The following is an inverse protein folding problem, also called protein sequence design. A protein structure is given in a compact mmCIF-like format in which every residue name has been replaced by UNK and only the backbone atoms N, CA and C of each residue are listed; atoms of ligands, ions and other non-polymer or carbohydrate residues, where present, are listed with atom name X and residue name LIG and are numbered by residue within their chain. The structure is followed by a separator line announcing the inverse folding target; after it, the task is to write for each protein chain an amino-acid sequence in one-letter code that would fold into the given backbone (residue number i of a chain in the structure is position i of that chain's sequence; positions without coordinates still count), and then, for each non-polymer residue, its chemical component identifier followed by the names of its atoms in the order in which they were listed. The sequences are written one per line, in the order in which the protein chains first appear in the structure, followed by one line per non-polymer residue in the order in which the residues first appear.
data_IF_939826674183
#
_entry.id   IF_939826674183
#
_cell.length_a   1.000
_cell.length_b   1.000
_cell.length_c   1.000
_cell.angle_alpha   90.00
_cell.angle_beta   90.00
_cell.angle_gamma   90.00
#
_symmetry.space_group_name_H-M   'P 1'
#
loop_
_entity.id
_entity.type
_entity.pdbx_description
1 polymer ?
#
# COMPACT_ATOMS: atom_id res chain seq x y z
N UNK A 1 -15.98 55.17 70.72
CA UNK A 1 -16.88 54.16 69.63
C UNK A 1 -17.20 54.76 68.58
N UNK A 2 -16.81 55.23 67.27
CA UNK A 2 -16.89 56.02 65.95
C UNK A 2 -16.26 55.83 64.87
N UNK A 3 -16.67 55.64 63.54
CA UNK A 3 -15.78 55.58 62.35
C UNK A 3 -14.60 54.94 62.03
N UNK A 4 -14.76 54.41 60.56
CA UNK A 4 -15.14 54.44 59.63
C UNK A 4 -15.17 53.19 58.88
N UNK A 5 -15.62 53.16 58.10
CA UNK A 5 -16.41 52.21 56.92
C UNK A 5 -15.80 52.89 55.72
N UNK A 6 -14.83 52.36 55.38
CA UNK A 6 -13.80 52.41 53.80
C UNK A 6 -14.48 52.21 52.92
N UNK A 7 -15.79 52.49 52.08
CA UNK A 7 -16.23 52.20 50.69
C UNK A 7 -15.08 52.05 49.67
N UNK A 8 -14.29 50.88 49.69
CA UNK A 8 -13.53 51.06 47.78
C UNK A 8 -14.24 51.39 46.84
N UNK A 9 -14.42 51.69 45.79
CA UNK A 9 -14.56 52.27 44.56
C UNK A 9 -14.72 51.34 43.52
N UNK A 10 -15.47 50.88 42.61
CA UNK A 10 -15.40 49.32 41.75
C UNK A 10 -14.44 49.82 41.07
N UNK A 11 -13.96 49.15 40.38
CA UNK A 11 -12.78 49.29 39.08
C UNK A 11 -12.83 49.84 38.05
N UNK A 12 -12.47 50.96 37.36
CA UNK A 12 -12.86 51.28 35.76
C UNK A 12 -12.77 50.55 35.20
N UNK A 13 -13.85 49.82 34.38
CA UNK A 13 -13.74 49.03 32.97
C UNK A 13 -12.88 50.00 31.68
N UNK A 14 -11.98 49.65 31.70
CA UNK A 14 -10.81 49.87 30.78
C UNK A 14 -11.60 50.06 29.33
N UNK A 15 -11.58 50.75 28.65
CA UNK A 15 -12.17 51.33 26.97
C UNK A 15 -11.39 49.44 25.84
N UNK A 16 -12.99 49.76 25.39
CA UNK A 16 -12.55 47.98 24.67
C UNK A 16 -11.78 48.78 23.53
N UNK A 17 -10.68 48.52 22.80
CA UNK A 17 -9.83 48.70 21.73
C UNK A 17 -11.07 48.46 20.23
N UNK A 18 -11.59 48.84 19.93
CA UNK A 18 -12.27 48.61 18.26
C UNK A 18 -11.32 48.58 17.50
N UNK A 19 -11.21 47.31 17.32
CA UNK A 19 -10.37 46.52 16.04
C UNK A 19 -11.54 46.06 15.23
N UNK A 20 -11.41 46.50 14.32
CA UNK A 20 -12.38 45.90 12.38
C UNK A 20 -11.61 44.88 12.01
N UNK A 21 -11.39 43.47 12.46
CA UNK A 21 -10.32 42.44 11.75
C UNK A 21 -11.71 41.15 11.35
N UNK A 22 -13.12 41.42 11.69
CA UNK A 22 -14.05 40.94 11.23
C UNK A 22 -14.01 40.63 9.76
N UNK A 23 -13.74 41.72 8.44
CA UNK A 23 -13.53 40.95 7.50
C UNK A 23 -12.72 40.33 6.88
N UNK A 24 -11.10 40.15 7.59
CA UNK A 24 -9.97 39.86 7.11
C UNK A 24 -9.99 37.74 7.54
N UNK A 25 -10.48 37.45 8.83
CA UNK A 25 -10.95 36.47 9.51
C UNK A 25 -12.17 35.62 8.44
N UNK A 26 -13.03 36.54 8.11
CA UNK A 26 -14.39 36.17 7.19
C UNK A 26 -13.80 35.39 5.82
N UNK A 27 -12.87 36.89 5.34
CA UNK A 27 -12.42 36.50 4.00
C UNK A 27 -11.15 34.44 4.01
N UNK A 28 -10.37 34.58 5.21
CA UNK A 28 -9.71 33.24 5.46
C UNK A 28 -10.25 32.28 5.64
N UNK A 29 -11.77 32.41 6.27
CA UNK A 29 -12.46 31.24 6.36
C UNK A 29 -12.82 30.97 5.43
N UNK A 30 -13.36 31.66 4.43
CA UNK A 30 -14.04 31.35 2.65
C UNK A 30 -13.05 30.40 2.57
N UNK A 31 -12.06 31.55 2.42
CA UNK A 31 -10.35 30.94 1.62
C UNK A 31 -10.11 29.54 2.07
N UNK A 32 -10.17 28.91 3.08
CA UNK A 32 -9.76 27.40 3.80
C UNK A 32 -10.94 26.86 3.82
N UNK A 33 -12.22 27.40 3.58
CA UNK A 33 -13.60 26.48 3.36
C UNK A 33 -13.61 26.43 1.94
N UNK A 34 -13.14 27.28 0.71
CA UNK A 34 -13.23 26.78 -0.50
C UNK A 34 -11.85 25.71 -0.64
N UNK A 35 -11.06 26.02 -0.47
CA UNK A 35 -9.50 25.20 -0.69
C UNK A 35 -9.71 23.92 0.44
N UNK A 36 -10.41 23.48 1.75
CA UNK A 36 -10.91 22.09 1.93
C UNK A 36 -11.99 21.56 1.21
N UNK A 37 -13.27 22.62 0.64
CA UNK A 37 -13.82 21.52 -0.30
C UNK A 37 -13.30 21.76 -1.67
N UNK A 38 -12.62 22.29 -2.02
CA UNK A 38 -11.65 22.32 -3.62
C UNK A 38 -10.80 20.92 -3.36
N UNK A 39 -10.38 20.57 -2.10
CA UNK A 39 -9.79 19.10 -1.92
C UNK A 39 -10.75 18.45 -1.50
N UNK A 40 -11.74 18.46 -1.33
CA UNK A 40 -12.91 16.92 -1.37
C UNK A 40 -13.25 17.23 -2.51
N UNK A 41 -13.33 18.14 -3.61
CA UNK A 41 -13.87 18.52 -4.40
C UNK A 41 -12.86 17.71 -5.54
N UNK A 42 -12.13 17.25 -5.50
CA UNK A 42 -11.17 16.51 -6.30
C UNK A 42 -12.11 14.86 -6.07
N UNK A 43 -13.22 15.31 -6.18
CA UNK A 43 -14.53 14.22 -6.45
C UNK A 43 -14.23 13.40 -7.91
N UNK A 44 -13.30 12.63 -7.21
CA UNK A 44 -13.33 11.24 -7.75
C UNK A 44 -14.65 10.84 -8.52
N UNK A 45 -14.46 10.99 -9.94
CA UNK A 45 -15.31 11.43 -10.83
C UNK A 45 -16.05 9.37 -10.81
N UNK A 46 -17.13 9.05 -10.77
CA UNK A 46 -17.67 7.66 -11.67
C UNK A 46 -17.56 7.45 -12.64
N UNK A 47 -17.11 8.49 -13.59
CA UNK A 47 -16.15 8.35 -14.63
C UNK A 47 -14.82 7.34 -14.73
N UNK A 48 -14.16 7.61 -13.50
CA UNK A 48 -12.44 7.15 -13.20
C UNK A 48 -12.60 6.15 -13.02
N UNK A 49 -13.75 5.39 -12.12
CA UNK A 49 -13.76 4.15 -11.95
C UNK A 49 -14.53 3.48 -13.16
N UNK A 50 -15.82 4.04 -13.86
CA UNK A 50 -15.80 3.41 -14.84
C UNK A 50 -14.68 2.69 -16.56
N UNK A 51 -13.76 3.99 -16.57
CA UNK A 51 -12.93 4.11 -17.33
C UNK A 51 -12.35 2.94 -17.09
N UNK A 52 -11.59 2.63 -15.60
CA UNK A 52 -10.51 1.34 -14.81
C UNK A 52 -11.50 0.14 -15.28
N UNK A 53 -12.81 -0.14 -14.89
CA UNK A 53 -13.75 -0.88 -14.92
C UNK A 53 -13.81 -1.59 -16.42
N UNK A 54 -14.03 -0.84 -17.63
CA UNK A 54 -14.25 -0.57 -18.93
C UNK A 54 -12.27 -1.39 -19.42
N UNK A 55 -11.30 -0.71 -19.11
CA UNK A 55 -10.01 -1.13 -19.06
C UNK A 55 -9.95 -2.46 -18.64
N UNK A 56 -10.49 -2.96 -17.52
CA UNK A 56 -10.57 -4.52 -17.17
C UNK A 56 -11.16 -5.19 -17.83
N UNK A 57 -11.87 -5.17 -18.47
CA UNK A 57 -13.07 -5.85 -19.24
C UNK A 57 -12.28 -5.76 -20.60
N UNK A 58 -11.31 -5.07 -21.38
CA UNK A 58 -10.83 -5.16 -22.78
C UNK A 58 -9.35 -5.11 -22.28
N UNK A 59 -8.86 -5.07 -22.03
CA UNK A 59 -7.55 -5.58 -21.68
C UNK A 59 -7.03 -5.36 -19.57
N UNK A 60 -7.11 -6.46 -19.13
CA UNK A 60 -6.48 -6.55 -17.73
C UNK A 60 -4.83 -5.74 -17.55
N UNK A 61 -4.14 -5.71 -18.75
CA UNK A 61 -3.23 -5.51 -19.36
C UNK A 61 -3.23 -3.49 -18.74
N UNK A 62 -3.95 -3.34 -19.81
CA UNK A 62 -4.26 -1.81 -19.30
C UNK A 62 -4.59 -1.15 -18.73
N UNK A 63 -4.60 -2.00 -17.66
CA UNK A 63 -5.75 -1.10 -16.39
C UNK A 63 -4.45 -1.28 -15.36
N UNK A 64 -3.27 -0.89 -15.52
CA UNK A 64 -2.12 -1.19 -15.04
C UNK A 64 -1.75 0.39 -15.07
N UNK A 65 -2.26 1.25 -14.26
CA UNK A 65 -2.28 3.02 -13.86
C UNK A 65 -0.47 2.91 -13.70
N UNK A 66 0.25 3.49 -13.71
CA UNK A 66 1.32 4.63 -12.96
C UNK A 66 0.84 5.60 -12.18
N UNK A 67 1.52 5.17 -10.95
CA UNK A 67 1.03 5.73 -9.43
C UNK A 67 1.91 6.79 -9.45
N UNK A 68 2.00 8.03 -9.46
CA UNK A 68 3.04 9.19 -9.14
C UNK A 68 3.21 9.11 -7.76
N UNK A 69 4.18 8.55 -7.14
CA UNK A 69 4.16 8.87 -5.55
C UNK A 69 3.89 10.65 -5.08
N UNK A 70 3.14 10.09 -3.92
CA UNK A 70 2.96 12.22 -3.27
C UNK A 70 3.67 12.41 -2.95
N UNK A 71 3.94 13.69 -3.24
CA UNK A 71 5.11 14.58 -2.24
C UNK A 71 4.51 14.67 -1.32
N UNK A 72 5.64 15.11 -0.13
CA UNK A 72 5.74 15.39 1.20
C UNK A 72 4.96 16.52 1.10
N UNK A 73 3.91 16.50 1.90
CA UNK A 73 2.40 17.06 2.31
C UNK A 73 3.13 17.66 4.16
N UNK A 74 3.72 18.13 4.55
CA UNK A 74 4.58 18.87 5.96
C UNK A 74 3.75 18.68 6.62
N UNK A 75 1.93 18.59 6.69
CA UNK A 75 1.38 18.86 7.57
C UNK A 75 0.50 17.90 8.20
N UNK A 76 0.25 16.37 7.50
CA UNK A 76 -0.54 15.31 7.66
C UNK A 76 0.00 14.14 8.00
N UNK A 77 0.25 14.26 9.77
CA UNK A 77 0.46 12.73 10.48
C UNK A 77 -0.73 12.13 10.14
N UNK A 78 -0.50 10.93 9.28
CA UNK A 78 -1.52 9.78 8.55
C UNK A 78 -1.33 8.70 10.07
N UNK A 79 -2.09 8.45 10.12
CA UNK A 79 -2.33 7.43 11.36
C UNK A 79 -2.74 6.09 10.60
N UNK A 80 -2.61 4.80 11.21
CA UNK A 80 -2.76 3.50 10.55
C UNK A 80 -3.93 3.32 10.70
N UNK A 81 -5.03 3.40 11.18
CA UNK A 81 -6.48 3.49 11.01
C UNK A 81 -6.86 4.56 9.75
N UNK A 82 -6.03 5.50 10.00
CA UNK A 82 -6.70 5.87 9.07
C UNK A 82 -6.09 5.83 7.03
N UNK A 83 -5.12 5.32 7.41
CA UNK A 83 -4.64 5.04 5.89
C UNK A 83 -5.81 3.50 5.93
N UNK A 84 -5.86 2.62 6.53
CA UNK A 84 -6.81 1.40 6.58
C UNK A 84 -8.13 2.26 5.89
N UNK A 85 -8.98 2.81 6.79
CA UNK A 85 -10.04 3.42 6.41
C UNK A 85 -10.26 3.76 4.80
N UNK A 86 -9.38 4.93 4.51
CA UNK A 86 -8.79 5.26 3.35
C UNK A 86 -9.07 3.91 1.90
N UNK A 87 -8.41 3.45 2.15
CA UNK A 87 -7.91 1.84 1.46
C UNK A 87 -9.28 1.64 1.65
N UNK A 88 -9.65 0.96 2.66
CA UNK A 88 -11.09 0.31 2.30
C UNK A 88 -12.64 0.70 2.08
N UNK A 89 -12.92 2.17 2.50
CA UNK A 89 -13.49 3.05 1.69
C UNK A 89 -13.54 3.05 -0.17
N UNK A 90 -12.39 3.37 -0.74
CA UNK A 90 -12.33 3.23 -1.88
C UNK A 90 -12.65 1.10 -2.24
N UNK A 91 -11.72 0.31 -1.17
CA UNK A 91 -12.12 -1.18 -1.86
C UNK A 91 -13.54 -1.00 -2.27
N UNK A 92 -14.45 -0.88 -0.89
CA UNK A 92 -15.55 -1.24 -0.69
C UNK A 92 -16.50 -0.30 -2.02
N UNK A 93 -16.21 1.05 -2.79
CA UNK A 93 -16.88 1.34 -3.21
C UNK A 93 -16.39 0.88 -5.09
N UNK A 94 -15.17 0.22 -5.24
CA UNK A 94 -14.66 -0.22 -6.09
C UNK A 94 -15.40 -1.55 -6.35
N UNK A 95 -15.40 -1.99 -5.28
CA UNK A 95 -16.08 -3.62 -5.16
C UNK A 95 -17.72 -3.73 -5.44
N UNK A 96 -18.20 -2.68 -5.49
CA UNK A 96 -19.53 -1.91 -4.95
C UNK A 96 -19.97 -2.19 -7.09
N UNK A 97 -19.28 -1.60 -7.90
CA UNK A 97 -18.89 -1.17 -8.85
C UNK A 97 -18.71 -2.19 -9.71
N UNK A 98 -17.84 -3.26 -9.32
CA UNK A 98 -17.53 -4.14 -10.03
C UNK A 98 -18.48 -5.22 -9.88
N UNK A 99 -19.26 -5.33 -8.60
CA UNK A 99 -20.39 -5.98 -8.38
C UNK A 99 -21.70 -6.14 -9.36
N UNK A 100 -22.05 -5.14 -9.69
CA UNK A 100 -22.83 -5.02 -10.40
C UNK A 100 -23.14 -5.17 -11.68
N UNK A 101 -22.26 -5.38 -12.44
CA UNK A 101 -22.04 -6.19 -13.71
C UNK A 101 -20.56 -7.06 -13.90
N UNK A 102 -21.01 -8.01 -12.88
CA UNK A 102 -19.90 -9.00 -13.03
C UNK A 102 -19.64 -9.54 -14.12
N UNK A 103 -18.24 -9.61 -14.85
CA UNK A 103 -17.83 -10.44 -16.24
C UNK A 103 -18.21 -11.95 -15.78
N UNK A 104 -18.12 -12.34 -14.68
CA UNK A 104 -18.05 -13.80 -14.32
C UNK A 104 -18.71 -13.94 -12.56
N UNK A 105 -19.29 -14.86 -12.53
CA UNK A 105 -19.77 -15.14 -11.38
C UNK A 105 -18.83 -15.51 -9.87
N UNK A 106 -17.35 -15.69 -10.84
CA UNK A 106 -16.29 -16.11 -9.75
C UNK A 106 -15.78 -14.67 -9.34
N UNK A 107 -16.41 -13.45 -10.20
CA UNK A 107 -15.57 -12.59 -9.75
C UNK A 107 -16.40 -11.93 -8.61
N UNK A 108 -17.16 -12.27 -8.11
CA UNK A 108 -18.15 -11.68 -6.59
C UNK A 108 -16.95 -11.03 -5.94
N UNK A 109 -16.76 -9.87 -5.41
CA UNK A 109 -15.47 -9.38 -4.44
C UNK A 109 -16.39 -9.23 -3.05
N UNK A 110 -16.16 -9.33 -2.29
CA UNK A 110 -16.72 -9.32 -0.67
C UNK A 110 -15.42 -8.83 0.02
N UNK A 111 -15.42 -6.90 0.60
CA UNK A 111 -14.50 -6.74 1.77
C UNK A 111 -14.88 -6.56 2.49
N UNK A 112 -14.04 -7.10 4.17
CA UNK A 112 -14.48 -7.08 5.60
C UNK A 112 -13.44 -5.97 6.12
N UNK A 113 -14.38 -5.23 6.74
CA UNK A 113 -13.31 -3.99 7.06
C UNK A 113 -12.29 -4.25 7.91
N UNK A 114 -10.97 -3.83 8.57
CA UNK A 114 -10.16 -4.32 9.27
C UNK A 114 -10.83 -4.12 10.82
N UNK A 115 -10.75 -4.98 11.18
CA UNK A 115 -10.94 -4.82 13.01
C UNK A 115 -9.95 -5.36 13.87
N UNK A 116 -9.90 -4.15 14.99
CA UNK A 116 -8.80 -4.59 15.60
C UNK A 116 -8.46 -5.27 16.70
N UNK A 117 -7.53 -5.91 16.73
CA UNK A 117 -7.21 -7.06 17.97
C UNK A 117 -6.01 -6.95 18.48
N UNK A 118 -6.11 -7.05 20.25
CA UNK A 118 -5.04 -6.70 21.05
C UNK A 118 -4.26 -8.07 20.87
N UNK A 119 -2.87 -8.46 20.56
CA UNK A 119 -2.70 -9.61 20.49
C UNK A 119 -1.21 -9.20 21.49
N UNK A 120 -1.31 -10.43 22.80
CA UNK A 120 -0.18 -9.95 23.78
C UNK A 120 1.13 -10.77 22.83
N UNK A 121 1.90 -9.97 22.75
CA UNK A 121 3.04 -10.67 21.72
C UNK A 121 4.22 -10.99 23.25
N UNK A 122 4.57 -12.20 23.34
CA UNK A 122 5.35 -13.17 24.44
C UNK A 122 6.77 -12.63 24.30
N UNK A 123 7.52 -12.18 23.05
CA UNK A 123 8.61 -11.82 22.57
C UNK A 123 9.51 -10.81 23.56
N UNK A 124 8.78 -9.82 23.94
CA UNK A 124 9.85 -8.79 24.54
C UNK A 124 8.75 -7.86 25.68
N UNK A 125 8.48 -8.13 26.90
CA UNK A 125 8.14 -6.93 27.81
C UNK A 125 7.20 -6.39 27.49
N UNK A 126 5.57 -7.16 27.77
CA UNK A 126 4.14 -6.36 27.82
C UNK A 126 3.80 -5.05 27.10
N UNK A 127 5.12 -4.79 26.32
CA UNK A 127 3.87 -4.22 24.77
C UNK A 127 2.79 -4.94 24.38
N UNK A 128 1.51 -4.44 24.71
CA UNK A 128 0.54 -4.58 23.62
C UNK A 128 0.86 -4.03 22.06
N UNK A 129 0.97 -4.90 21.11
CA UNK A 129 0.94 -4.54 20.13
C UNK A 129 -0.70 -5.00 19.35
N UNK A 130 -0.92 -3.30 18.61
CA UNK A 130 -2.48 -3.21 18.54
C UNK A 130 -2.64 -4.06 17.07
N UNK A 131 -2.97 -4.58 16.29
CA UNK A 131 -3.30 -5.22 14.71
C UNK A 131 -4.25 -5.16 14.51
N UNK A 132 -4.72 -4.27 13.13
CA UNK A 132 -5.84 -4.11 12.32
C UNK A 132 -5.39 -5.55 11.11
N UNK A 133 -6.47 -6.02 11.31
CA UNK A 133 -6.82 -7.51 10.27
C UNK A 133 -8.36 -7.24 9.20
N UNK A 134 -7.95 -6.69 7.97
CA UNK A 134 -9.08 -6.79 7.27
C UNK A 134 -8.96 -7.61 5.73
N UNK A 135 -10.08 -8.35 5.06
CA UNK A 135 -9.52 -9.27 4.27
C UNK A 135 -10.68 -8.76 2.91
N UNK A 136 -10.63 -9.09 1.88
CA UNK A 136 -11.04 -8.71 0.43
C UNK A 136 -11.43 -10.11 -0.40
N UNK A 137 -12.11 -10.93 -0.16
CA UNK A 137 -12.36 -12.48 -0.57
C UNK A 137 -13.21 -12.21 -1.76
N UNK A 138 -12.70 -13.23 -2.51
CA UNK A 138 -13.31 -13.96 -4.43
C UNK A 138 -13.42 -15.44 -3.52
N UNK A 139 -14.34 -15.95 -5.20
CA UNK A 139 -14.35 -17.51 -5.11
C UNK A 139 -13.26 -18.39 -4.77
N UNK A 140 -11.93 -18.07 -5.00
CA UNK A 140 -10.72 -18.66 -5.04
C UNK A 140 -9.72 -18.26 -4.13
N UNK A 141 -9.48 -17.02 -4.56
CA UNK A 141 -8.31 -16.41 -4.07
C UNK A 141 -8.97 -15.02 -2.88
N UNK A 142 -7.88 -14.58 -2.43
CA UNK A 142 -7.99 -13.48 -1.01
C UNK A 142 -6.79 -13.03 -0.84
N UNK A 143 -7.49 -11.57 -0.45
CA UNK A 143 -6.20 -10.56 -0.56
C UNK A 143 -6.91 -10.29 1.40
N UNK A 144 -5.71 -10.03 2.58
CA UNK A 144 -5.90 -10.17 3.30
C UNK A 144 -4.41 -8.39 3.68
N UNK A 145 -5.21 -7.63 4.18
CA UNK A 145 -4.42 -6.34 4.65
C UNK A 145 -4.42 -6.41 6.43
N UNK A 146 -2.90 -6.77 6.39
CA UNK A 146 -2.65 -6.95 8.07
C UNK A 146 -1.52 -5.32 8.26
N UNK A 147 -2.21 -5.01 9.35
CA UNK A 147 -1.43 -3.75 10.27
C UNK A 147 -1.21 -3.89 11.54
N UNK A 148 0.21 -3.26 11.55
CA UNK A 148 0.91 -3.29 12.89
C UNK A 148 0.26 -1.58 13.38
N UNK A 149 1.07 -1.13 14.48
CA UNK A 149 1.80 0.38 14.83
C UNK A 149 1.49 1.74 13.63
N UNK A 150 3.24 0.79 12.85
CA UNK A 150 4.18 1.09 11.97
C UNK A 150 4.15 0.41 10.51
N UNK A 151 3.34 -0.26 10.34
CA UNK A 151 3.52 -1.13 9.21
C UNK A 151 2.23 -2.23 8.94
N UNK A 152 2.07 -1.66 7.28
CA UNK A 152 0.86 -2.57 6.68
C UNK A 152 1.56 -3.52 5.83
N UNK A 153 0.95 -4.74 5.70
CA UNK A 153 1.21 -5.20 4.61
C UNK A 153 0.09 -5.99 3.88
N UNK A 154 0.00 -6.64 2.83
CA UNK A 154 -1.02 -6.99 1.76
C UNK A 154 -0.42 -8.38 1.09
N UNK A 155 -0.99 -9.31 2.10
CA UNK A 155 -1.04 -10.69 1.02
C UNK A 155 -1.76 -11.21 0.06
N UNK A 156 -1.49 -12.16 -0.81
CA UNK A 156 -2.68 -12.54 -1.64
C UNK A 156 -2.25 -14.18 -1.33
N UNK A 157 -3.44 -15.05 -1.10
CA UNK A 157 -3.39 -16.30 -1.18
C UNK A 157 -4.85 -17.15 -1.20
N UNK A 158 -5.04 -18.08 -1.92
CA UNK A 158 -6.47 -18.97 -1.94
C UNK A 158 -7.01 -18.78 -0.45
N UNK A 159 -8.38 -18.50 -0.84
CA UNK A 159 -9.51 -18.67 0.32
C UNK A 159 -9.54 -19.12 1.20
N UNK A 160 -8.95 -20.70 1.13
CA UNK A 160 -9.07 -21.90 1.89
C UNK A 160 -8.39 -21.61 2.83
N UNK A 161 -7.15 -20.84 2.69
CA UNK A 161 -6.20 -20.52 3.54
C UNK A 161 -6.87 -19.54 4.64
N UNK A 162 -7.39 -18.52 4.32
CA UNK A 162 -7.69 -17.47 4.98
C UNK A 162 -7.81 -17.57 6.20
N UNK A 163 -8.49 -18.60 6.84
CA UNK A 163 -8.88 -18.94 8.43
C UNK A 163 -7.49 -19.51 9.17
N UNK A 164 -6.64 -19.49 8.25
CA UNK A 164 -5.17 -20.05 9.06
C UNK A 164 -4.02 -19.24 8.78
N UNK A 165 -4.36 -18.41 7.88
CA UNK A 165 -2.66 -17.19 7.94
C UNK A 165 -2.33 -16.44 9.35
N UNK A 166 -1.28 -16.52 8.68
CA UNK A 166 -0.35 -15.30 9.71
C UNK A 166 0.76 -14.84 8.74
N UNK A 167 1.05 -13.92 9.32
CA UNK A 167 1.76 -12.74 8.32
C UNK A 167 3.47 -13.69 8.36
N UNK A 168 3.68 -14.26 9.36
CA UNK A 168 5.01 -14.48 9.21
C UNK A 168 5.37 -16.18 8.35
N UNK A 169 4.65 -16.21 7.62
CA UNK A 169 4.33 -17.32 6.58
C UNK A 169 5.25 -17.22 5.72
N UNK A 170 5.90 -17.99 5.48
CA UNK A 170 6.82 -17.79 4.29
C UNK A 170 5.64 -18.09 2.68
N UNK A 171 4.99 -19.06 2.42
CA UNK A 171 4.64 -19.62 1.51
C UNK A 171 3.80 -18.29 0.66
N UNK A 172 3.26 -17.24 1.49
CA UNK A 172 1.97 -16.07 0.95
C UNK A 172 3.10 -14.72 1.11
N UNK A 173 4.21 -14.34 0.87
CA UNK A 173 5.32 -13.35 0.87
C UNK A 173 3.97 -11.81 0.87
N UNK A 174 4.30 -10.76 1.18
CA UNK A 174 3.54 -9.42 1.01
C UNK A 174 3.57 -9.39 -0.39
N UNK A 175 2.07 -9.05 -1.13
CA UNK A 175 2.31 -8.12 -2.46
C UNK A 175 2.69 -6.99 -2.37
N UNK A 176 2.10 -6.22 -1.36
CA UNK A 176 2.75 -5.08 -0.59
C UNK A 176 3.38 -4.62 0.71
N UNK A 177 4.22 -4.22 1.06
CA UNK A 177 4.72 -3.60 2.32
C UNK A 177 4.61 -1.58 2.16
N UNK A 178 3.50 -1.01 3.23
CA UNK A 178 3.90 0.51 4.07
C UNK A 178 4.46 -0.08 4.90
N UNK A 179 5.63 0.92 5.24
CA UNK A 179 6.37 1.28 6.44
C UNK A 179 6.00 2.84 7.06
N UNK A 180 5.76 2.91 8.48
CA UNK A 180 6.07 4.30 8.57
C UNK A 180 7.28 4.68 9.11
N UNK A 181 7.92 6.12 8.85
CA UNK A 181 9.28 6.52 8.82
C UNK A 181 9.02 8.06 9.87
N UNK A 182 10.08 8.02 10.57
CA UNK A 182 9.98 9.23 11.00
C UNK A 182 10.68 10.92 10.13
N UNK A 183 9.78 11.87 10.21
CA UNK A 183 10.37 12.11 9.19
C UNK A 183 10.44 13.69 10.22
N UNK A 184 11.47 14.85 9.90
CA UNK A 184 11.34 16.31 10.54
C UNK A 184 10.14 17.03 11.16
N UNK A 185 8.69 16.55 10.06
CA UNK A 185 7.29 16.80 10.67
C UNK A 185 6.49 16.00 11.01
N UNK A 186 6.92 14.69 11.18
CA UNK A 186 5.76 14.07 12.05
C UNK A 186 6.16 12.20 11.61
N UNK A 187 5.16 11.62 11.15
CA UNK A 187 5.15 10.30 10.76
C UNK A 187 4.61 9.94 8.78
N UNK A 188 5.68 10.03 8.29
CA UNK A 188 5.09 9.36 6.84
C UNK A 188 5.34 7.68 6.32
N UNK A 189 4.22 7.91 5.89
CA UNK A 189 3.85 6.47 5.06
C UNK A 189 5.10 5.91 3.65
N UNK A 190 5.70 5.03 3.59
CA UNK A 190 6.28 4.78 2.62
C UNK A 190 6.07 3.56 1.89
N UNK A 191 6.35 3.42 0.49
CA UNK A 191 6.45 2.16 0.06
C UNK A 191 7.73 1.88 -0.50
N UNK A 192 8.49 0.98 -0.61
CA UNK A 192 9.87 0.70 -0.70
C UNK A 192 10.29 2.12 -0.47
N UNK A 193 11.01 2.67 -0.93
CA UNK A 193 11.70 4.32 -1.46
C UNK A 193 11.02 5.65 -0.87
N UNK A 194 9.16 5.15 -1.28
CA UNK A 194 8.63 6.03 -2.17
C UNK A 194 7.59 6.70 -1.34
N UNK A 195 7.45 8.41 -1.21
CA UNK A 195 6.76 8.73 0.09
C UNK A 195 4.85 8.57 -0.56
N UNK A 196 4.33 8.49 0.14
CA UNK A 196 2.95 8.27 -0.14
C UNK A 196 2.34 9.45 0.70
N UNK A 197 1.13 10.20 0.08
CA UNK A 197 0.51 10.93 0.33
C UNK A 197 -1.10 10.07 0.37
N UNK A 198 -1.75 11.00 1.07
CA UNK A 198 -3.47 10.82 1.33
C UNK A 198 -4.01 10.04 -0.09
N UNK A 199 -4.03 11.15 -0.95
CA UNK A 199 -4.39 11.30 -2.62
C UNK A 199 -4.28 10.20 -3.19
N UNK A 200 -2.82 9.69 -2.64
CA UNK A 200 -2.59 8.50 -3.73
C UNK A 200 -3.25 6.81 -3.52
N UNK A 201 -3.79 6.70 -2.28
CA UNK A 201 -4.54 5.71 -1.34
C UNK A 201 -5.26 5.43 -2.36
N UNK A 202 -6.52 5.95 -3.20
CA UNK A 202 -7.63 5.30 -3.92
C UNK A 202 -6.69 5.09 -5.02
N UNK A 203 -5.66 4.90 -5.62
CA UNK A 203 -4.87 4.88 -6.87
C UNK A 203 -4.18 3.40 -6.49
N UNK A 204 -3.71 2.81 -5.30
CA UNK A 204 -3.19 2.35 -4.31
C UNK A 204 -4.25 1.07 -4.81
N UNK A 205 -5.67 1.62 -3.67
CA UNK A 205 -6.56 0.56 -3.31
C UNK A 205 -7.02 -0.37 -5.13
N UNK A 206 -7.37 0.56 -6.03
CA UNK A 206 -7.41 0.03 -7.73
C UNK A 206 -6.53 -0.75 -7.84
N UNK A 207 -4.97 -0.56 -7.26
CA UNK A 207 -4.28 -1.56 -8.08
C UNK A 207 -4.15 -2.85 -7.24
N UNK A 208 -4.37 -2.83 -6.17
CA UNK A 208 -4.94 -3.90 -5.37
C UNK A 208 -5.97 -4.94 -5.61
N UNK A 209 -6.83 -4.28 -6.00
CA UNK A 209 -8.26 -5.05 -6.27
C UNK A 209 -7.96 -5.41 -8.33
N UNK A 210 -7.18 -4.69 -8.85
CA UNK A 210 -6.92 -4.89 -10.29
C UNK A 210 -5.94 -6.25 -10.10
N UNK A 211 -5.05 -6.31 -8.91
CA UNK A 211 -4.02 -7.55 -9.29
C UNK A 211 -4.94 -8.84 -8.81
N UNK A 212 -5.73 -8.72 -7.43
CA UNK A 212 -6.47 -9.46 -7.26
C UNK A 212 -7.13 -9.88 -8.32
N UNK A 213 -8.30 -9.20 -9.26
CA UNK A 213 -9.05 -9.84 -10.41
C UNK A 213 -8.06 -10.63 -11.28
N UNK A 214 -7.04 -10.16 -11.46
CA UNK A 214 -5.53 -10.92 -12.65
C UNK A 214 -5.07 -11.73 -12.11
N UNK A 215 -4.97 -12.07 -10.65
CA UNK A 215 -4.89 -13.25 -9.99
C UNK A 215 -5.51 -14.28 -10.10
N UNK A 216 -7.19 -14.09 -9.80
CA UNK A 216 -8.04 -15.15 -9.62
C UNK A 216 -8.43 -15.67 -11.40
N UNK A 217 -7.78 -14.78 -12.44
CA UNK A 217 -8.22 -14.83 -14.34
C UNK A 217 -6.75 -15.65 -14.59
N UNK A 218 -5.98 -15.98 -13.15
CA UNK A 218 -4.39 -16.54 -13.76
C UNK A 218 -3.54 -15.55 -14.70
N UNK A 219 -3.85 -14.31 -14.76
CA UNK A 219 -3.03 -13.18 -15.43
C UNK A 219 -2.14 -12.39 -14.97
N UNK A 220 -1.54 -12.87 -13.46
CA UNK A 220 -0.84 -12.31 -12.83
C UNK A 220 -0.54 -13.38 -11.68
N UNK A 221 0.95 -13.51 -11.36
CA UNK A 221 1.35 -14.37 -10.49
C UNK A 221 1.16 -13.78 -8.80
N UNK A 222 0.82 -14.26 -8.16
CA UNK A 222 0.07 -14.21 -6.81
C UNK A 222 1.16 -13.59 -5.93
N UNK A 223 2.31 -13.88 -6.52
CA UNK A 223 3.69 -13.84 -5.74
C UNK A 223 4.29 -12.54 -6.19
N UNK A 224 3.54 -11.67 -7.37
CA UNK A 224 4.59 -10.54 -7.65
C UNK A 224 4.62 -9.63 -6.50
N UNK A 225 5.45 -8.48 -6.92
CA UNK A 225 5.23 -7.73 -5.67
C UNK A 225 4.65 -6.19 -6.31
N UNK A 226 4.24 -5.64 -5.70
CA UNK A 226 3.87 -4.23 -5.89
C UNK A 226 4.87 -2.97 -6.17
N UNK A 227 4.59 -2.52 -7.69
CA UNK A 227 6.00 -1.34 -8.26
C UNK A 227 4.70 -0.67 -8.49
N UNK A 228 5.59 0.88 -8.22
CA UNK A 228 4.34 2.27 -8.60
C UNK A 228 4.54 2.29 -10.34
N UNK A 229 5.36 2.05 -10.87
CA UNK A 229 5.58 1.84 -12.60
C UNK A 229 4.93 0.48 -13.01
N UNK A 230 4.27 1.15 -13.84
CA UNK A 230 3.17 0.08 -14.68
C UNK A 230 4.26 -0.51 -15.56
N UNK A 231 4.26 -1.53 -15.63
CA UNK A 231 5.50 -2.58 -16.63
C UNK A 231 5.17 -2.58 -18.04
N UNK A 232 4.48 -1.40 -18.66
CA UNK A 232 4.49 -1.47 -20.20
C UNK A 232 5.59 -0.37 -20.13
N UNK A 233 5.81 0.57 -19.31
CA UNK A 233 6.44 1.93 -19.35
C UNK A 233 8.03 1.54 -19.79
N UNK A 234 8.24 0.38 -19.39
CA UNK A 234 9.58 -0.03 -19.63
C UNK A 234 9.93 -0.58 -21.17
N UNK A 235 8.94 -0.07 -21.96
CA UNK A 235 9.55 -0.55 -23.33
C UNK A 235 9.49 0.27 -23.80
N UNK A 236 10.28 1.32 -23.88
CA UNK A 236 11.35 2.22 -24.26
C UNK A 236 12.82 1.18 -24.69
N UNK A 237 12.27 0.64 -25.17
CA UNK A 237 13.62 -0.20 -26.17
C UNK A 237 13.59 1.05 -26.73
N UNK A 238 15.06 1.36 -27.29
CA UNK A 238 15.80 2.45 -27.83
C UNK A 238 15.45 2.06 -29.23
N UNK A 239 14.23 2.26 -29.89
CA UNK A 239 14.24 2.34 -31.52
C UNK A 239 15.80 2.73 -31.74
N UNK A 240 16.61 2.32 -32.52
CA UNK A 240 17.78 2.12 -32.76
C UNK A 240 17.70 2.81 -34.36
N UNK A 241 16.98 3.92 -34.27
CA UNK A 241 16.74 5.00 -35.49
C UNK A 241 18.11 5.13 -36.89
N UNK A 242 19.23 4.47 -36.30
CA UNK A 242 20.71 4.68 -37.07
C UNK A 242 20.88 4.11 -38.34
N UNK A 243 19.52 3.85 -39.01
CA UNK A 243 19.30 3.38 -40.32
C UNK A 243 18.47 4.62 -41.48
N UNK A 244 18.16 5.56 -40.59
CA UNK A 244 17.58 6.51 -41.66
C UNK A 244 18.39 7.78 -41.87
N UNK A 245 20.26 7.37 -42.11
CA UNK A 245 20.39 8.16 -43.38
C UNK A 245 20.32 8.22 -45.05
N UNK A 246 18.97 8.49 -45.41
CA UNK A 246 18.98 9.14 -46.90
C UNK A 246 19.87 9.44 -47.65
N UNK A 247 20.94 8.90 -48.41
CA UNK A 247 21.77 9.70 -49.46
C UNK A 247 20.84 11.07 -50.07
N UNK A 248 20.73 11.42 -49.56
CA UNK A 248 20.15 12.88 -51.01
C UNK A 248 21.34 13.69 -51.35
N UNK A 249 21.07 12.59 -52.79
CA UNK A 249 21.63 13.52 -53.96
C UNK A 249 21.04 14.39 -54.97
N UNK A 250 21.83 16.12 -54.74
CA UNK A 250 21.06 16.69 -55.38
C UNK A 250 22.48 17.72 -55.57
N UNK A 251 23.15 18.05 -56.71
CA UNK A 251 24.60 19.64 -57.14
C UNK A 251 23.69 20.30 -57.18
N UNK A 252 24.36 21.23 -56.28
CA UNK A 252 23.63 22.67 -56.61
C UNK A 252 24.12 23.70 -55.58
N UNK A 253 25.40 24.10 -55.48
CA UNK A 253 25.84 25.88 -55.08
C UNK A 253 25.58 26.34 -53.98
N UNK A 254 26.93 26.12 -52.66
CA UNK A 254 26.51 27.03 -52.03
C UNK A 254 28.01 27.21 -51.53
N UNK A 255 28.61 28.15 -51.40
CA UNK A 255 30.49 28.43 -50.65
C UNK A 255 30.06 28.63 -49.69
N UNK A 256 30.31 28.53 -48.33
CA UNK A 256 31.35 29.08 -47.30
C UNK A 256 30.39 29.17 -45.77
N UNK A 257 30.04 28.00 -45.13
CA UNK A 257 30.72 28.00 -43.50
C UNK A 257 31.00 27.03 -43.40
N UNK A 258 32.37 27.17 -42.39
CA UNK A 258 33.15 26.25 -41.79
C UNK A 258 32.75 25.76 -40.24
N UNK A 259 32.43 24.31 -40.08
CA UNK A 259 31.44 23.84 -39.00
C UNK A 259 33.10 22.73 -38.27
N UNK A 260 33.25 23.58 -37.60
CA UNK A 260 34.24 23.14 -36.18
C UNK A 260 34.31 21.76 -36.23
N UNK A 261 35.35 21.01 -36.40
CA UNK A 261 35.51 19.18 -35.77
C UNK A 261 35.65 19.10 -34.30
N UNK A 262 35.48 19.97 -33.99
CA UNK A 262 36.07 19.63 -32.34
C UNK A 262 34.66 18.93 -31.53
N UNK A 263 33.51 18.86 -32.04
CA UNK A 263 32.63 17.82 -30.87
C UNK A 263 32.63 16.40 -30.79
N UNK A 264 32.76 15.98 -32.23
CA UNK A 264 33.29 14.66 -32.17
C UNK A 264 33.95 13.81 -32.00
N UNK A 265 34.91 14.02 -30.79
CA UNK A 265 36.12 13.75 -30.30
C UNK A 265 35.88 13.64 -28.77
N UNK A 266 35.01 14.18 -28.30
CA UNK A 266 34.79 14.12 -26.57
C UNK A 266 33.85 13.28 -26.04
N UNK A 267 32.87 12.81 -26.88
CA UNK A 267 32.12 11.49 -26.45
C UNK A 267 32.91 10.43 -26.93
N UNK A 268 34.37 9.97 -27.71
CA UNK A 268 34.79 8.51 -27.71
C UNK A 268 35.46 8.30 -26.23
N UNK A 269 35.77 9.42 -25.44
CA UNK A 269 36.70 9.46 -24.20
C UNK A 269 35.67 9.06 -23.42
N UNK A 270 34.34 9.90 -23.70
CA UNK A 270 33.57 8.83 -22.35
C UNK A 270 33.39 8.17 -22.11
N UNK A 271 32.84 7.31 -23.52
CA UNK A 271 32.51 6.07 -23.42
C UNK A 271 33.45 5.20 -22.72
N UNK A 272 34.70 5.41 -23.51
CA UNK A 272 36.03 4.14 -22.72
C UNK A 272 35.96 4.68 -21.67
N UNK A 273 36.24 5.50 -20.56
CA UNK A 273 35.69 5.66 -18.83
C UNK A 273 34.72 4.89 -18.07
N UNK A 274 33.90 5.23 -18.95
CA UNK A 274 32.61 3.93 -18.27
C UNK A 274 32.65 2.56 -18.67
N UNK A 275 33.18 1.91 -19.59
CA UNK A 275 34.25 0.50 -19.78
C UNK A 275 35.17 -0.02 -18.66
N UNK A 276 35.77 1.43 -18.26
CA UNK A 276 37.39 1.04 -17.47
C UNK A 276 36.59 0.74 -16.07
N UNK A 277 35.90 1.64 -15.62
CA UNK A 277 35.33 1.74 -14.34
C UNK A 277 34.03 0.83 -14.05
N UNK A 278 33.48 0.14 -14.86
CA UNK A 278 32.76 -1.19 -14.67
C UNK A 278 33.93 -2.58 -14.84
N UNK A 279 35.10 -2.46 -16.03
CA UNK A 279 35.79 -3.62 -15.19
C UNK A 279 36.47 -3.58 -14.37
N UNK A 280 36.75 -2.39 -13.76
CA UNK A 280 37.31 -2.52 -11.99
C UNK A 280 36.75 -2.55 -11.30
N UNK A 281 35.04 -2.36 -11.11
CA UNK A 281 33.66 -2.68 -10.32
C UNK A 281 33.90 -4.50 -10.18
N UNK A 282 33.83 -5.09 -11.28
CA UNK A 282 33.61 -6.46 -11.16
C UNK A 282 34.65 -7.18 -11.07
N UNK A 283 36.16 -6.89 -11.07
CA UNK A 283 37.29 -7.32 -10.33
C UNK A 283 37.19 -7.05 -8.94
N UNK A 284 36.62 -5.76 -8.34
CA UNK A 284 36.90 -6.06 -6.88
C UNK A 284 35.59 -6.92 -6.30
N UNK A 285 34.60 -7.04 -6.64
CA UNK A 285 33.67 -7.96 -6.21
C UNK A 285 34.03 -9.29 -6.62
N UNK A 286 34.60 -9.80 -6.97
CA UNK A 286 36.00 -11.03 -7.26
C UNK A 286 36.58 -10.98 -5.99
N UNK A 287 36.95 -10.15 -5.52
CA UNK A 287 37.88 -9.86 -4.43
C UNK A 287 37.27 -10.57 -2.75
N UNK A 288 36.35 -9.45 -3.10
CA UNK A 288 35.43 -9.63 -1.82
C UNK A 288 34.82 -10.83 -1.51
N UNK A 289 33.89 -11.16 -2.23
CA UNK A 289 33.42 -12.96 -2.16
C UNK A 289 34.49 -13.78 -2.03
N UNK A 290 35.29 -13.97 -2.52
CA UNK A 290 36.91 -14.68 -2.18
C UNK A 290 37.09 -14.43 -0.89
N UNK A 291 37.16 -13.11 -0.25
CA UNK A 291 37.54 -12.98 1.49
C UNK A 291 36.26 -13.23 2.54
N UNK A 292 35.43 -13.45 1.73
CA UNK A 292 33.81 -13.89 2.46
C UNK A 292 34.01 -15.37 2.88
N UNK A 293 34.53 -16.23 1.70
CA UNK A 293 34.81 -17.90 1.74
C UNK A 293 35.91 -18.03 2.48
N UNK A 294 36.91 -17.25 2.48
CA UNK A 294 37.95 -17.52 3.80
C UNK A 294 37.84 -17.01 4.95
N UNK A 295 36.85 -16.43 4.90
CA UNK A 295 36.71 -15.47 6.79
C UNK A 295 35.18 -16.79 7.56
N UNK A 296 34.96 -18.08 6.98
CA UNK A 296 33.77 -18.77 7.43
C UNK A 296 34.19 -19.35 8.26
N UNK A 297 33.45 -18.95 9.80
CA UNK A 297 34.59 -20.00 11.07
C UNK A 297 34.09 -21.78 10.46
N UNK A 298 34.83 -22.49 10.78
CA UNK A 298 34.18 -24.45 10.90
C UNK A 298 33.59 -24.07 12.59
N UNK A 299 32.46 -24.16 12.04
CA UNK A 299 31.40 -24.47 13.24
C UNK A 299 31.57 -26.28 13.55
N UNK A 300 32.63 -26.65 14.35
CA UNK A 300 32.30 -28.15 14.41
C UNK A 300 30.82 -28.25 14.89
N UNK A 301 30.41 -29.64 14.34
CA UNK A 301 29.35 -30.50 14.32
C UNK A 301 28.63 -30.52 16.03
N UNK A 302 27.82 -29.87 16.32
CA UNK A 302 27.19 -30.12 17.91
C UNK A 302 26.58 -31.34 17.92
N UNK A 303 27.14 -32.14 18.83
CA UNK A 303 26.48 -33.36 19.21
C UNK A 303 25.13 -33.86 19.41
N UNK A 304 24.08 -33.85 18.76
CA UNK A 304 22.85 -34.12 18.87
C UNK A 304 22.41 -35.10 20.51
N UNK A 305 22.10 -34.14 21.21
CA UNK A 305 21.35 -34.98 22.46
C UNK A 305 19.58 -35.64 22.26
N UNK A 306 19.88 -36.80 21.97
CA UNK A 306 18.38 -37.62 21.83
C UNK A 306 17.54 -37.04 22.78
N UNK A 307 16.86 -36.90 22.27
CA UNK A 307 15.44 -36.18 23.11
C UNK A 307 14.84 -38.13 23.98
N UNK A 308 13.90 -37.78 25.42
CA UNK A 308 13.57 -38.60 25.95
C UNK A 308 12.43 -38.67 25.74
N UNK A 309 11.47 -40.65 25.35
CA UNK A 309 10.47 -40.83 25.28
C UNK A 309 9.35 -40.21 26.02
N UNK A 310 8.23 -40.06 24.64
CA UNK A 310 6.76 -39.46 25.75
C UNK A 310 6.31 -40.52 26.60
N UNK A 311 5.86 -40.00 27.53
CA UNK A 311 5.49 -40.86 28.55
C UNK A 311 3.99 -40.79 28.18
N UNK A 312 3.33 -42.30 28.91
CA UNK A 312 2.08 -43.13 27.98
C UNK A 312 1.17 -41.81 27.90
N UNK A 313 -0.14 -41.84 27.39
CA UNK A 313 -1.29 -41.30 27.11
C UNK A 313 -2.25 -42.28 28.71
N UNK A 314 -2.81 -41.20 29.66
CA UNK A 314 -3.54 -41.04 30.20
C UNK A 314 -4.97 -41.51 29.97
N UNK A 315 -5.92 -42.56 30.54
CA UNK A 315 -6.73 -42.69 30.26
C UNK A 315 -7.90 -42.09 29.99
N UNK A 316 -8.76 -42.10 28.81
CA UNK A 316 -9.50 -41.12 28.41
C UNK A 316 -10.82 -41.03 29.88
N UNK A 317 -11.35 -39.75 29.98
CA UNK A 317 -12.91 -39.11 30.67
C UNK A 317 -14.12 -39.97 30.13
N UNK A 318 -14.25 -40.72 30.70
CA UNK A 318 -15.97 -41.33 29.84
C UNK A 318 -17.03 -40.22 29.37
N UNK A 319 -17.80 -40.31 28.44
CA UNK A 319 -18.59 -39.63 28.01
C UNK A 319 -20.15 -39.33 28.92
N UNK A 320 -19.81 -37.97 29.48
CA UNK A 320 -21.21 -37.84 30.40
C UNK A 320 -22.27 -37.56 29.49
N UNK A 321 -23.45 -38.26 29.45
CA UNK A 321 -24.67 -38.41 28.66
C UNK A 321 -25.17 -37.02 28.50
N UNK A 322 -25.94 -36.13 27.84
CA UNK A 322 -26.36 -35.15 27.87
C UNK A 322 -27.74 -35.41 28.03
N UNK A 323 -28.22 -34.85 28.73
CA UNK A 323 -30.18 -35.36 28.77
C UNK A 323 -30.56 -34.19 27.57
N UNK A 324 -31.78 -35.61 26.75
CA UNK A 324 -32.51 -35.60 25.72
C UNK A 324 -33.34 -34.08 25.89
N UNK A 325 -33.19 -33.18 24.85
CA UNK A 325 -34.73 -32.20 24.86
C UNK A 325 -35.90 -33.37 24.52
N UNK A 326 -36.72 -32.70 25.26
CA UNK A 326 -38.74 -32.99 25.17
C UNK A 326 -39.15 -32.86 23.20
N UNK A 327 -39.41 -33.58 22.52
CA UNK A 327 -39.81 -33.45 21.37
C UNK A 327 -41.02 -32.52 21.36
N UNK A 328 -41.56 -31.71 20.72
CA UNK A 328 -42.39 -31.04 20.25
C UNK A 328 -43.46 -31.72 19.67
N UNK A 329 -44.33 -31.62 19.53
CA UNK A 329 -45.68 -32.57 19.00
C UNK A 329 -46.17 -31.62 18.22
N UNK A 330 -46.45 -32.24 16.68
CA UNK A 330 -46.64 -31.26 15.27
C UNK A 330 -48.11 -31.51 15.76
N UNK A 331 -48.70 -30.08 15.54
CA UNK A 331 -50.15 -29.87 14.93
C UNK A 331 -50.96 -30.57 14.11
N UNK A 332 -52.01 -31.45 13.78
CA UNK A 332 -52.73 -31.90 13.45
C UNK A 332 -54.05 -31.25 12.36
N UNK A 333 -53.46 -31.08 10.84
CA UNK A 333 -54.40 -30.08 10.52
C UNK A 333 -55.56 -30.85 9.23
N UNK A 334 -56.52 -30.11 9.53
CA UNK A 334 -57.83 -30.90 9.04
C UNK A 334 -57.83 -30.77 7.37
N UNK A 335 -58.64 -31.84 6.77
CA UNK A 335 -58.84 -31.77 5.54
C UNK A 335 -60.35 -30.54 4.98
N UNK A 336 -60.14 -30.61 3.70
CA UNK A 336 -61.51 -29.15 3.43
C UNK A 336 -62.55 -30.31 2.68
N UNK A 337 -63.15 -29.74 2.68
CA UNK A 337 -64.40 -30.07 2.14
C UNK A 337 -64.42 -30.09 0.13
#
# INVERSE_FOLDING_TARGET
MNQDEERKPPPSLGSTPSQPQRPQLQRQILNNKQQILGNLNRKFTGEETTRWLQAMEESPQSAAETIVPGRLVEETQISTPMVLDILFDSIQRYSYELNQSPPEPGLIIQAQRPQGFQERTSFSGNQKIKFMRGHITMREWSMVVYAEETRISVHVLPTDFLMGFSPEQKDFPPYLIMGQERARGGHIWKIESEVIGVDVLPQISRRLLSHLVKVARQEADPQDRFTFRSRQESGEEGVDRSFEQIPESDPGLHPGAQLSSSQLQKDSNMAQTRSQILKNKMAEAGQQEAARLASRPSMAPAAVARPPAPAAPAPAPMPVQAPQAPQASAPVGEPPN
#
